data_IF_281491240626
#
_entry.id   IF_281491240626
#
_cell.length_a   1.000
_cell.length_b   1.000
_cell.length_c   1.000
_cell.angle_alpha   90.00
_cell.angle_beta   90.00
_cell.angle_gamma   90.00
#
_symmetry.space_group_name_H-M   'P 1'
#
loop_
_entity.id
_entity.type
_entity.pdbx_description
1 polymer ?
#
# COMPACT_ATOMS: atom_id res chain seq x y z
N UNK A 1 -1.11 7.01 -10.25
CA UNK A 1 -1.95 7.18 -8.97
C UNK A 1 -1.64 8.56 -8.67
N UNK A 2 -3.19 8.68 -7.64
CA UNK A 2 -2.94 9.89 -6.87
C UNK A 2 -2.34 10.15 -6.01
N UNK A 3 -2.11 9.76 -4.60
CA UNK A 3 -1.19 9.85 -3.91
C UNK A 3 0.76 10.03 -4.10
N UNK A 4 0.85 9.69 -5.23
CA UNK A 4 2.09 10.04 -5.87
C UNK A 4 2.34 11.53 -6.45
N UNK A 5 0.86 12.22 -6.78
CA UNK A 5 0.89 13.35 -7.18
C UNK A 5 0.52 14.19 -6.56
N UNK A 6 -0.07 13.91 -5.30
CA UNK A 6 0.02 14.37 -3.97
C UNK A 6 1.27 14.98 -3.08
N UNK A 7 2.08 13.63 -3.19
CA UNK A 7 3.62 13.74 -2.42
C UNK A 7 4.69 14.39 -3.57
N UNK A 8 4.32 14.73 -4.55
CA UNK A 8 5.20 14.88 -5.93
C UNK A 8 6.18 16.52 -5.05
N UNK A 9 5.38 17.56 -4.90
CA UNK A 9 5.54 18.70 -4.45
C UNK A 9 6.54 18.68 -3.40
N UNK A 10 6.23 17.98 -2.60
CA UNK A 10 7.11 17.57 -1.06
C UNK A 10 8.00 17.39 -1.57
N UNK A 11 9.10 16.44 -2.95
CA UNK A 11 9.85 15.84 -3.28
C UNK A 11 9.91 14.47 -2.30
N UNK A 12 8.96 13.54 -2.08
CA UNK A 12 8.33 12.55 -1.47
C UNK A 12 8.40 11.60 -2.88
N UNK A 13 9.08 10.79 -3.46
CA UNK A 13 9.04 9.53 -4.40
C UNK A 13 9.16 8.68 -3.31
N UNK A 14 7.27 7.71 -3.79
CA UNK A 14 6.94 6.53 -2.87
C UNK A 14 7.03 5.13 -3.71
N UNK A 15 7.41 4.46 -3.22
CA UNK A 15 7.22 2.73 -3.54
C UNK A 15 6.45 1.93 -3.35
N UNK A 16 5.84 0.81 -3.50
CA UNK A 16 5.06 -0.11 -3.20
C UNK A 16 5.33 -1.20 -3.16
N UNK A 17 5.15 -1.90 -2.10
CA UNK A 17 5.25 -3.27 -1.97
C UNK A 17 4.38 -4.26 -2.10
N UNK A 18 3.85 -5.28 -3.06
CA UNK A 18 2.80 -5.98 -2.24
C UNK A 18 3.34 -6.74 -1.92
N UNK A 19 2.24 -7.47 -0.83
CA UNK A 19 2.64 -8.91 -0.08
C UNK A 19 0.94 -9.40 0.34
N UNK A 20 1.12 -10.50 0.37
CA UNK A 20 -0.43 -11.55 0.78
C UNK A 20 -0.53 -11.12 1.92
N UNK A 21 -1.31 -11.20 2.93
CA UNK A 21 -2.06 -11.46 4.61
C UNK A 21 -3.42 -11.80 4.63
N UNK A 22 -3.41 -13.33 5.38
CA UNK A 22 -4.97 -13.59 5.73
C UNK A 22 -5.81 -12.38 6.31
N UNK A 23 -6.77 -12.46 6.44
CA UNK A 23 -8.08 -11.15 7.15
C UNK A 23 -8.51 -12.16 7.43
N UNK A 24 -9.88 -11.61 8.67
CA UNK A 24 -11.10 -12.23 8.81
C UNK A 24 -11.96 -11.36 7.97
N UNK A 25 -13.09 -11.44 7.59
CA UNK A 25 -13.76 -10.41 6.90
C UNK A 25 -15.18 -11.41 6.83
N UNK A 26 -15.94 -10.84 7.68
CA UNK A 26 -17.66 -12.10 8.18
C UNK A 26 -17.50 -12.97 8.52
N UNK A 27 -16.72 -13.09 9.36
CA UNK A 27 -16.27 -14.49 10.15
C UNK A 27 -15.93 -15.23 9.23
N UNK A 28 -15.46 -15.03 7.60
CA UNK A 28 -14.47 -15.71 7.04
C UNK A 28 -12.85 -15.53 6.03
N UNK A 29 -12.24 -16.39 7.18
CA UNK A 29 -10.56 -16.10 6.48
C UNK A 29 -10.49 -15.88 4.72
N UNK A 30 -9.69 -14.55 4.82
CA UNK A 30 -9.69 -14.52 2.97
C UNK A 30 -8.53 -13.60 3.09
N UNK A 31 -7.64 -14.58 2.06
CA UNK A 31 -6.31 -14.06 1.51
C UNK A 31 -6.55 -12.64 0.97
N UNK A 32 -5.83 -11.80 1.76
CA UNK A 32 -5.80 -10.14 0.74
C UNK A 32 -4.64 -10.06 0.21
N UNK A 33 -4.73 -8.44 -0.45
CA UNK A 33 -3.37 -7.91 -1.06
C UNK A 33 -3.32 -6.97 -0.67
N UNK A 34 -2.29 -6.87 0.58
CA UNK A 34 -1.72 -5.69 1.25
C UNK A 34 -0.52 -4.61 0.64
N UNK A 35 -0.99 -3.61 0.13
CA UNK A 35 0.28 -2.96 0.09
C UNK A 35 0.62 -1.90 0.65
N UNK A 36 2.19 -2.35 0.94
CA UNK A 36 2.84 -1.07 2.06
C UNK A 36 3.24 0.45 0.55
N UNK A 37 3.32 1.21 1.24
CA UNK A 37 3.62 2.58 0.75
C UNK A 37 4.51 2.99 1.50
N UNK A 38 6.02 2.95 0.80
CA UNK A 38 6.98 4.13 2.36
C UNK A 38 7.66 4.76 0.71
N UNK A 39 8.53 6.17 1.36
CA UNK A 39 9.18 6.69 0.29
C UNK A 39 10.68 6.06 0.07
N UNK A 40 10.85 6.25 -0.93
CA UNK A 40 12.26 6.00 -1.59
C UNK A 40 13.19 6.53 -0.69
N UNK A 41 14.15 5.11 -0.24
CA UNK A 41 15.55 5.66 0.15
C UNK A 41 16.52 5.99 -1.02
#
# INVERSE_FOLDING_TARGET
AIARGFVAPSGMELICIPAFTDILIDGEERTAIKLIVEPRK
#
